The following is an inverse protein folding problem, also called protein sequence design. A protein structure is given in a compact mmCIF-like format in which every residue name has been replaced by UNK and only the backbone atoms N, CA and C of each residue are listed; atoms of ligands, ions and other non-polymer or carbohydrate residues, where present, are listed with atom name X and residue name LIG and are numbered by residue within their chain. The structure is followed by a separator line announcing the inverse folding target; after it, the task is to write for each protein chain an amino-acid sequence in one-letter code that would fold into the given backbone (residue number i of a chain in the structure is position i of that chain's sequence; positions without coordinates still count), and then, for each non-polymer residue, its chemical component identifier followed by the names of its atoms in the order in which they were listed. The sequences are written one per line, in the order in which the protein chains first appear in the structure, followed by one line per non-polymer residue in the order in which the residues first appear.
data_IF_232474141689
#
_entry.id   IF_232474141689
#
_cell.length_a   1.000
_cell.length_b   1.000
_cell.length_c   1.000
_cell.angle_alpha   90.00
_cell.angle_beta   90.00
_cell.angle_gamma   90.00
#
_symmetry.space_group_name_H-M   'P 1'
#
loop_
_entity.id
_entity.type
_entity.pdbx_description
1 polymer ?
#
# COMPACT_ATOMS: atom_id res chain seq x y z
N UNK A 1 -20.20 -10.37 7.34
CA UNK A 1 -20.93 -10.13 5.91
C UNK A 1 -22.05 -9.09 5.84
N UNK A 2 -21.68 -7.91 5.39
CA UNK A 2 -22.97 -6.81 5.71
C UNK A 2 -23.40 -7.30 3.91
N UNK A 3 -23.32 -7.91 3.01
CA UNK A 3 -24.28 -8.20 1.78
C UNK A 3 -24.43 -9.12 1.59
N UNK A 4 -25.35 -10.59 1.98
CA UNK A 4 -25.46 -11.43 1.52
C UNK A 4 -26.59 -11.60 0.14
N UNK A 5 -25.65 -12.09 -0.66
CA UNK A 5 -26.67 -12.46 -1.88
C UNK A 5 -26.57 -13.60 -2.62
N UNK A 6 -27.61 -14.23 -2.91
CA UNK A 6 -27.89 -15.55 -3.07
C UNK A 6 -26.56 -15.79 -4.64
N UNK A 7 -25.79 -16.81 -4.45
CA UNK A 7 -24.83 -17.20 -5.71
C UNK A 7 -24.98 -18.55 -5.87
N UNK A 8 -24.87 -19.11 -7.05
CA UNK A 8 -25.43 -20.39 -7.34
C UNK A 8 -24.36 -21.40 -6.67
N UNK A 9 -24.93 -21.95 -6.16
CA UNK A 9 -23.87 -23.35 -5.47
C UNK A 9 -22.65 -23.89 -6.13
N UNK A 10 -22.07 -23.24 -6.89
CA UNK A 10 -20.78 -23.84 -8.06
C UNK A 10 -19.91 -23.08 -7.57
N UNK A 11 -20.31 -21.69 -6.68
CA UNK A 11 -19.48 -20.66 -6.41
C UNK A 11 -19.02 -21.24 -4.85
N UNK A 12 -17.55 -20.65 -4.46
CA UNK A 12 -17.78 -20.75 -3.32
C UNK A 12 -18.37 -19.97 -2.20
N UNK A 13 -19.35 -20.62 -1.15
CA UNK A 13 -19.86 -19.55 -0.18
C UNK A 13 -19.29 -19.08 0.69
N UNK A 14 -17.97 -19.61 1.15
CA UNK A 14 -17.30 -19.72 2.60
C UNK A 14 -15.73 -19.00 1.73
N UNK A 15 -15.20 -18.20 2.50
CA UNK A 15 -13.67 -17.62 1.63
C UNK A 15 -13.31 -19.35 2.62
N UNK A 16 -11.65 -19.44 1.30
CA UNK A 16 -10.69 -20.12 2.07
C UNK A 16 -9.96 -19.88 3.07
N UNK A 17 -9.58 -21.07 3.64
CA UNK A 17 -8.96 -20.50 4.62
C UNK A 17 -7.66 -19.98 4.87
N UNK A 18 -6.88 -20.58 3.52
CA UNK A 18 -5.54 -20.20 2.88
C UNK A 18 -5.47 -18.65 3.22
N UNK A 19 -6.57 -17.92 2.67
CA UNK A 19 -6.64 -16.62 3.01
C UNK A 19 -6.53 -16.02 4.48
N UNK A 20 -6.31 -16.81 5.35
CA UNK A 20 -5.94 -16.18 6.80
C UNK A 20 -4.63 -16.40 7.25
N UNK A 21 -3.61 -17.40 6.17
CA UNK A 21 -2.17 -17.10 6.86
C UNK A 21 -1.59 -15.87 6.19
N UNK A 22 -1.08 -15.10 7.02
CA UNK A 22 -0.32 -14.06 6.35
C UNK A 22 1.08 -13.92 5.57
N UNK A 23 1.56 -15.77 5.38
CA UNK A 23 2.45 -16.14 4.52
C UNK A 23 2.12 -15.55 2.75
N UNK A 24 0.50 -15.70 2.80
CA UNK A 24 -0.50 -15.36 1.61
C UNK A 24 0.24 -13.84 0.66
N UNK A 25 0.07 -12.78 1.67
CA UNK A 25 0.09 -11.57 1.27
C UNK A 25 1.67 -11.34 0.37
N UNK A 26 2.84 -12.35 0.88
CA UNK A 26 3.89 -12.53 0.31
C UNK A 26 3.72 -12.93 -1.31
N UNK A 27 2.79 -13.56 -1.84
CA UNK A 27 2.36 -13.92 -3.11
C UNK A 27 1.22 -13.05 -4.14
N UNK A 28 1.31 -11.91 -3.37
CA UNK A 28 0.10 -10.81 -3.76
C UNK A 28 0.81 -10.28 -4.54
N UNK A 29 0.32 -9.58 -5.67
CA UNK A 29 0.79 -8.37 -6.35
C UNK A 29 0.44 -6.72 -5.85
N UNK A 30 1.42 -5.45 -6.34
CA UNK A 30 1.16 -4.40 -5.33
C UNK A 30 -0.61 -4.19 -5.56
N UNK A 31 -0.93 -4.53 -6.92
CA UNK A 31 -2.67 -3.47 -7.00
C UNK A 31 -3.19 -4.73 -5.74
N UNK A 32 -3.02 -5.72 -5.78
CA UNK A 32 -4.06 -6.57 -4.93
C UNK A 32 -3.74 -5.80 -3.30
N UNK A 33 -2.38 -5.51 -3.05
CA UNK A 33 -1.99 -5.17 -1.94
C UNK A 33 -2.34 -3.61 -1.65
N UNK A 34 -2.47 -2.88 -2.82
CA UNK A 34 -3.47 -1.68 -2.26
C UNK A 34 -4.95 -1.81 -2.36
N UNK A 35 -5.39 -2.90 -2.85
CA UNK A 35 -7.06 -2.87 -2.65
C UNK A 35 -7.52 -3.18 -1.50
N UNK A 36 -6.77 -4.28 -1.33
CA UNK A 36 -6.79 -4.02 0.25
C UNK A 36 -6.36 -3.13 1.19
N UNK A 37 -5.01 -2.30 1.31
CA UNK A 37 -5.09 -1.41 2.30
C UNK A 37 -5.99 -0.57 1.81
N UNK A 38 -6.52 -0.03 0.86
CA UNK A 38 -7.56 1.44 0.84
C UNK A 38 -8.99 0.48 1.12
N UNK A 39 -9.09 -0.38 1.13
CA UNK A 39 -10.82 -0.84 1.16
C UNK A 39 -11.31 -1.91 2.52
N UNK A 40 -10.00 -2.49 2.68
CA UNK A 40 -10.23 -3.13 4.50
C UNK A 40 -9.24 -2.42 5.42
N UNK A 41 -10.10 -0.85 5.87
CA UNK A 41 -9.99 -0.47 6.86
C UNK A 41 -9.76 -0.77 7.76
N UNK A 42 -8.79 -0.90 9.01
CA UNK A 42 -8.70 -0.70 10.41
C UNK A 42 -8.92 -2.47 10.36
N UNK A 43 -8.46 -3.30 9.43
CA UNK A 43 -8.63 -4.68 9.61
C UNK A 43 -7.45 -5.06 9.69
N UNK A 44 -7.15 -6.57 10.00
CA UNK A 44 -5.79 -6.94 10.28
C UNK A 44 -4.88 -7.42 8.81
N UNK A 45 -6.05 -7.73 8.25
CA UNK A 45 -5.63 -7.76 6.69
C UNK A 45 -4.93 -6.13 6.00
N UNK A 46 -5.44 -5.16 5.94
CA UNK A 46 -4.59 -3.80 5.98
C UNK A 46 -3.85 -3.89 6.69
N UNK A 47 -3.50 -4.28 7.42
CA UNK A 47 -1.88 -3.92 8.54
C UNK A 47 -1.06 -5.17 7.60
N UNK A 48 -1.26 -6.54 6.76
CA UNK A 48 -0.43 -7.45 6.40
C UNK A 48 -0.40 -6.74 5.00
N UNK A 49 -1.09 -6.33 4.68
CA UNK A 49 -0.81 -5.53 3.51
C UNK A 49 0.21 -4.39 3.07
N UNK A 50 0.24 -3.71 4.14
CA UNK A 50 0.78 -2.52 4.65
C UNK A 50 2.51 -3.09 5.03
N UNK A 51 2.45 -4.27 5.42
CA UNK A 51 3.41 -4.56 6.04
C UNK A 51 4.18 -5.34 4.83
N UNK A 52 3.73 -5.59 3.67
CA UNK A 52 4.37 -6.41 2.52
C UNK A 52 4.59 -5.28 1.50
N UNK A 53 3.82 -3.96 1.69
CA UNK A 53 4.42 -3.08 0.43
C UNK A 53 5.63 -2.94 1.11
N UNK A 54 5.58 -2.15 2.61
CA UNK A 54 7.14 -1.98 3.11
C UNK A 54 8.52 -3.00 2.46
N UNK A 55 7.90 -3.81 3.19
CA UNK A 55 8.93 -5.17 2.12
C UNK A 55 9.17 -4.80 0.97
N UNK A 56 8.65 -4.78 0.46
CA UNK A 56 8.83 -4.46 -1.75
C UNK A 56 8.82 -2.79 -1.66
N UNK A 57 9.30 -2.12 -0.53
CA UNK A 57 10.30 -0.46 -0.54
C UNK A 57 9.22 0.78 -0.66
N UNK A 58 8.02 -0.13 -0.74
CA UNK A 58 7.21 1.46 -0.75
C UNK A 58 7.11 1.98 0.80
N UNK A 59 6.81 3.29 0.83
CA UNK A 59 6.50 3.99 2.14
C UNK A 59 5.19 4.96 1.95
N UNK A 60 4.15 4.48 2.94
CA UNK A 60 3.26 5.49 3.02
C UNK A 60 3.45 7.06 3.43
N UNK A 61 2.75 8.12 2.68
CA UNK A 61 3.28 9.40 3.18
C UNK A 61 1.83 9.71 3.45
N UNK A 62 2.14 10.04 4.79
CA UNK A 62 1.05 10.39 5.99
C UNK A 62 -0.55 11.81 5.61
N UNK A 63 0.56 12.95 4.89
CA UNK A 63 -0.20 14.10 4.25
C UNK A 63 -0.57 13.80 2.94
N UNK A 64 -0.46 13.09 1.94
CA UNK A 64 -0.89 12.36 0.66
C UNK A 64 -2.00 11.29 0.54
N UNK A 65 -1.83 10.36 2.02
CA UNK A 65 -2.74 9.54 1.78
C UNK A 65 -2.40 8.01 0.99
N UNK A 66 -0.59 8.00 0.59
CA UNK A 66 -0.30 7.19 -0.59
C UNK A 66 0.76 6.58 -0.29
N UNK A 67 1.12 5.85 -0.95
CA UNK A 67 2.15 4.85 -1.43
C UNK A 67 3.27 5.67 -2.33
N UNK A 68 4.69 5.47 -1.97
CA UNK A 68 5.57 6.20 -2.73
C UNK A 68 6.89 4.99 -3.16
N UNK A 69 7.03 5.12 -3.92
CA UNK A 69 8.50 3.95 -4.04
C UNK A 69 9.65 4.70 -5.04
N UNK A 70 10.79 4.67 -4.53
CA UNK A 70 12.00 5.17 -5.07
C UNK A 70 12.48 5.10 -6.44
N UNK A 71 12.13 5.87 -7.44
CA UNK A 71 12.15 5.03 -9.26
C UNK A 71 13.90 5.20 -9.49
N UNK A 72 14.27 5.74 -8.92
CA UNK A 72 15.80 5.91 -8.82
C UNK A 72 16.49 6.06 -7.50
N UNK A 73 17.43 6.32 -7.57
CA UNK A 73 18.46 7.37 -6.46
C UNK A 73 18.01 8.43 -5.77
N UNK A 74 17.64 9.03 -4.68
CA UNK A 74 17.14 10.50 -4.77
C UNK A 74 18.43 11.33 -5.20
N UNK A 75 18.10 12.64 -5.75
CA UNK A 75 18.83 13.47 -6.04
C UNK A 75 20.09 14.18 -4.43
N UNK A 76 18.91 14.65 -3.80
CA UNK A 76 19.03 14.93 -2.70
C UNK A 76 18.35 14.15 -1.39
N UNK A 77 19.40 14.06 -0.17
CA UNK A 77 19.03 13.53 0.66
C UNK A 77 19.69 14.32 2.38
N UNK A 78 18.57 15.47 3.21
CA UNK A 78 19.05 16.02 4.31
C UNK A 78 18.57 14.89 5.28
N UNK A 79 18.91 15.47 6.45
CA UNK A 79 17.75 14.83 7.49
C UNK A 79 15.97 15.30 8.09
N UNK A 80 16.07 16.16 7.01
CA UNK A 80 14.56 16.49 7.11
C UNK A 80 13.58 16.16 5.59
N UNK A 81 14.39 15.21 4.63
CA UNK A 81 13.42 15.42 3.73
C UNK A 81 14.53 14.84 2.57
N UNK A 82 14.00 13.59 1.44
CA UNK A 82 14.88 13.67 0.00
C UNK A 82 14.17 14.15 -1.15
N UNK A 83 14.77 14.29 -2.12
CA UNK A 83 14.15 14.79 -3.40
C UNK A 83 14.72 13.96 -4.14
N UNK A 84 13.61 13.35 -4.78
CA UNK A 84 14.10 12.48 -6.30
C UNK A 84 13.03 12.11 -7.56
N UNK A 85 13.07 11.17 -8.54
CA UNK A 85 12.25 10.63 -8.90
C UNK A 85 11.52 9.55 -8.27
N UNK A 86 10.40 10.03 -8.28
CA UNK A 86 9.12 8.54 -7.62
C UNK A 86 7.97 7.99 -8.47
N UNK A 87 7.65 6.94 -8.08
CA UNK A 87 6.48 6.07 -8.16
C UNK A 87 5.63 6.24 -7.21
N UNK A 88 4.21 6.36 -7.21
CA UNK A 88 3.20 6.59 -6.04
C UNK A 88 2.16 5.79 -6.96
N UNK A 89 1.48 5.60 -6.21
CA UNK A 89 -0.20 5.11 -6.33
C UNK A 89 -1.47 5.59 -6.15
N UNK A 90 -1.85 6.15 -7.53
CA UNK A 90 -3.00 7.01 -7.36
C UNK A 90 -4.44 6.15 -7.28
N UNK A 91 -4.42 6.07 -6.06
CA UNK A 91 -5.39 5.42 -5.48
C UNK A 91 -7.29 6.13 -5.52
N UNK A 92 -7.16 7.56 -5.39
CA UNK A 92 -8.39 8.66 -5.50
C UNK A 92 -8.74 8.45 -7.22
N UNK A 93 -7.55 8.53 -8.03
CA UNK A 93 -7.96 9.26 -9.11
C UNK A 93 -8.15 7.89 -10.55
N UNK A 94 -7.05 7.28 -10.93
CA UNK A 94 -7.30 6.30 -12.27
C UNK A 94 -6.78 4.64 -11.48
N UNK A 95 -6.64 4.52 -10.35
CA UNK A 95 -6.49 3.34 -9.88
C UNK A 95 -4.44 2.59 -10.09
N UNK A 96 -3.88 3.52 -10.18
CA UNK A 96 -2.73 3.04 -11.24
C UNK A 96 -1.11 3.49 -10.71
N UNK A 97 -0.46 3.02 -11.05
CA UNK A 97 1.45 3.58 -10.53
C UNK A 97 1.33 4.87 -11.22
N UNK A 98 2.00 6.25 -11.07
CA UNK A 98 2.06 7.23 -11.60
C UNK A 98 3.33 7.56 -11.23
N UNK A 99 3.97 8.27 -12.00
CA UNK A 99 5.67 8.90 -11.98
C UNK A 99 5.62 10.40 -11.66
N UNK A 100 6.35 10.52 -10.58
CA UNK A 100 6.58 12.01 -10.09
C UNK A 100 8.18 12.37 -10.07
N UNK A 101 8.78 13.48 -10.76
CA UNK A 101 9.73 13.96 -10.93
C UNK A 101 10.01 15.00 -10.12
N UNK A 102 11.40 15.36 -9.88
CA UNK A 102 11.67 16.13 -8.14
C UNK A 102 11.06 16.42 -7.27
N UNK A 103 10.41 15.42 -6.59
CA UNK A 103 9.17 14.81 -5.74
C UNK A 103 10.27 15.49 -4.47
N UNK A 104 9.69 15.84 -3.68
CA UNK A 104 10.21 16.29 -1.82
C UNK A 104 9.55 15.43 -1.01
N UNK A 105 9.98 14.55 -0.96
CA UNK A 105 9.34 13.57 0.35
C UNK A 105 9.82 13.89 1.89
N UNK A 106 8.96 15.12 2.30
CA UNK A 106 9.86 15.21 3.67
C UNK A 106 9.32 14.23 5.15
N UNK A 107 10.21 13.82 5.56
CA UNK A 107 10.20 12.90 6.52
C UNK A 107 9.22 13.07 7.64
N UNK A 108 9.28 13.78 8.10
CA UNK A 108 7.70 14.40 9.00
C UNK A 108 6.63 13.34 8.53
N UNK A 109 6.17 13.74 7.30
CA UNK A 109 4.83 12.79 6.54
C UNK A 109 5.39 11.67 6.22
N UNK A 110 6.68 11.22 6.91
CA UNK A 110 6.43 9.26 6.82
C UNK A 110 6.03 8.99 8.14
N UNK A 111 5.19 7.55 7.61
CA UNK A 111 4.51 6.80 8.67
C UNK A 111 5.68 6.35 9.93
N UNK A 112 6.53 5.99 9.77
CA UNK A 112 7.41 5.97 11.03
C UNK A 112 7.97 6.85 11.49
N UNK A 113 7.57 7.78 11.09
CA UNK A 113 8.63 9.32 12.26
C UNK A 113 8.11 9.77 13.10
N UNK A 114 7.00 8.85 14.06
CA UNK A 114 6.68 9.57 15.14
C UNK A 114 7.08 8.28 16.19
N UNK A 115 7.88 7.30 15.42
CA UNK A 115 8.34 6.39 16.49
C UNK A 115 10.04 6.59 17.52
N UNK A 116 10.46 7.60 17.35
CA UNK A 116 11.74 8.05 17.56
C UNK A 116 11.50 8.67 18.56
#
# INVERSE_FOLDING_TARGET
MENAYPTPSYYPEEPQKTYENPEIFKKYDVDTLFFIFYYQQGTYQQYLAARELKRQSWRFHKKYYTWFQRLEEPKQITEEYEQGTYIYFDYEGLWCKRKKTEFKFEYCYLEDADLD
#
